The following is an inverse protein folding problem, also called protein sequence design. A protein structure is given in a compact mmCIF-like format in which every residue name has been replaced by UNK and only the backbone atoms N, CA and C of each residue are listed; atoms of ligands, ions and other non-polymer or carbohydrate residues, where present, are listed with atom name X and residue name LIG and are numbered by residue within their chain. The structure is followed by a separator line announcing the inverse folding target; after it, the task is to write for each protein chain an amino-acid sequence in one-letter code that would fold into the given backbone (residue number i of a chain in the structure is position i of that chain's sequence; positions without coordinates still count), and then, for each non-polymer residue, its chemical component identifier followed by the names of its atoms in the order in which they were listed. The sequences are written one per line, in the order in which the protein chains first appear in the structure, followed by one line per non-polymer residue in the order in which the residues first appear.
data_IF_976339273429
#
_entry.id   IF_976339273429
#
_cell.length_a   1.000
_cell.length_b   1.000
_cell.length_c   1.000
_cell.angle_alpha   90.00
_cell.angle_beta   90.00
_cell.angle_gamma   90.00
#
_symmetry.space_group_name_H-M   'P 1'
#
loop_
_entity.id
_entity.type
_entity.pdbx_description
1 polymer ?
#
# COMPACT_ATOMS: atom_id res chain seq x y z
N UNK A 1 24.73 3.76 18.32
CA UNK A 1 25.96 3.73 17.97
C UNK A 1 24.71 3.77 16.18
N UNK A 2 24.42 5.00 15.75
CA UNK A 2 23.94 5.26 14.53
C UNK A 2 25.01 5.24 13.40
N UNK A 3 24.85 3.73 12.79
CA UNK A 3 25.77 3.64 11.57
C UNK A 3 25.99 5.08 10.67
N UNK A 4 27.34 6.08 10.65
CA UNK A 4 27.25 7.13 9.84
C UNK A 4 27.15 6.46 8.37
N UNK A 5 25.86 6.04 7.17
CA UNK A 5 26.30 5.71 6.32
C UNK A 5 27.03 6.66 5.33
N UNK A 6 28.27 5.68 4.95
CA UNK A 6 29.04 6.45 4.21
C UNK A 6 28.30 7.29 2.90
N UNK A 7 28.37 8.29 2.85
CA UNK A 7 28.05 9.09 1.76
C UNK A 7 28.37 8.68 0.37
N UNK A 8 28.31 7.73 -0.29
CA UNK A 8 28.66 7.83 -1.61
C UNK A 8 28.20 8.50 -2.58
N UNK A 9 29.38 9.62 -2.59
CA UNK A 9 29.72 10.49 -3.73
C UNK A 9 28.48 10.30 -4.92
N UNK A 10 28.04 11.55 -5.15
CA UNK A 10 26.94 11.22 -6.19
C UNK A 10 27.63 11.40 -7.42
N UNK A 11 27.19 10.39 -8.77
CA UNK A 11 27.55 10.55 -9.81
C UNK A 11 27.69 11.67 -10.38
N UNK A 12 28.70 12.09 -11.31
CA UNK A 12 28.64 13.31 -12.13
C UNK A 12 27.52 13.40 -13.14
N UNK A 13 26.71 14.43 -13.35
CA UNK A 13 25.99 15.05 -14.45
C UNK A 13 26.24 14.83 -15.88
N UNK A 14 27.67 14.25 -16.35
CA UNK A 14 28.12 13.59 -17.23
C UNK A 14 28.26 12.34 -17.15
N UNK A 15 28.13 10.95 -16.40
CA UNK A 15 27.86 9.76 -16.14
C UNK A 15 26.23 9.54 -15.89
N UNK A 16 25.66 10.54 -15.61
CA UNK A 16 23.90 10.37 -15.42
C UNK A 16 23.27 10.85 -16.82
N UNK A 17 23.87 11.50 -17.85
CA UNK A 17 23.89 11.95 -19.22
C UNK A 17 24.05 10.74 -20.18
N UNK A 18 25.43 10.24 -19.67
CA UNK A 18 25.56 9.09 -20.57
C UNK A 18 25.47 7.83 -20.41
N UNK A 19 24.73 8.19 -18.92
CA UNK A 19 23.70 6.46 -18.62
C UNK A 19 22.68 6.77 -19.55
N UNK A 20 21.88 8.15 -19.43
CA UNK A 20 20.68 8.47 -20.23
C UNK A 20 20.85 8.11 -22.02
N UNK A 21 22.03 7.98 -22.37
CA UNK A 21 22.35 7.81 -23.82
C UNK A 21 22.72 6.03 -24.05
N UNK A 22 22.76 5.38 -23.32
CA UNK A 22 23.10 4.12 -23.03
C UNK A 22 24.82 4.43 -23.76
N UNK A 23 25.44 5.33 -23.64
CA UNK A 23 26.80 5.00 -23.91
C UNK A 23 27.59 4.27 -22.51
N UNK A 24 27.53 4.48 -21.63
CA UNK A 24 27.92 3.30 -20.77
C UNK A 24 27.93 1.93 -20.89
N UNK A 25 29.06 1.27 -20.55
CA UNK A 25 29.58 -0.29 -20.61
C UNK A 25 29.99 -0.66 -19.52
N UNK A 26 29.18 -1.84 -18.78
CA UNK A 26 29.97 -2.65 -18.15
C UNK A 26 29.72 -2.07 -16.53
N UNK A 27 30.81 -2.26 -15.67
CA UNK A 27 30.89 -1.97 -14.23
C UNK A 27 30.01 -0.45 -14.17
N UNK A 28 30.55 0.29 -14.98
CA UNK A 28 30.18 1.95 -15.12
C UNK A 28 28.63 2.51 -14.84
N UNK A 29 28.04 1.33 -15.61
CA UNK A 29 26.34 1.59 -15.81
C UNK A 29 25.71 0.23 -14.74
N UNK A 30 26.42 -0.06 -14.21
CA UNK A 30 25.81 -1.04 -13.08
C UNK A 30 26.03 -0.45 -11.74
N UNK A 31 26.99 0.63 -11.53
CA UNK A 31 26.98 1.37 -10.49
C UNK A 31 25.84 2.36 -10.46
N UNK A 32 25.94 2.67 -11.54
CA UNK A 32 25.02 4.07 -11.69
C UNK A 32 22.96 3.82 -11.06
N UNK A 33 23.18 2.46 -11.79
CA UNK A 33 21.87 1.76 -11.70
C UNK A 33 21.56 1.24 -9.98
N UNK A 34 22.80 1.23 -9.47
CA UNK A 34 22.79 0.81 -8.17
C UNK A 34 22.48 2.49 -7.39
N UNK A 35 23.32 3.34 -7.86
CA UNK A 35 22.84 4.58 -6.84
C UNK A 35 21.38 5.26 -7.50
N UNK A 36 21.26 5.20 -8.27
CA UNK A 36 19.68 5.23 -8.80
C UNK A 36 18.77 4.93 -8.00
N UNK A 37 18.42 3.78 -7.56
CA UNK A 37 18.25 3.13 -6.74
C UNK A 37 18.06 3.83 -5.26
N UNK A 38 19.02 4.43 -4.92
CA UNK A 38 19.36 4.98 -3.58
C UNK A 38 18.98 6.51 -3.58
N UNK A 39 19.08 6.98 -4.82
CA UNK A 39 19.48 8.46 -4.61
C UNK A 39 18.03 9.28 -5.65
N UNK A 40 17.26 9.25 -5.22
CA UNK A 40 16.44 10.80 -5.48
C UNK A 40 16.94 11.68 -6.50
N UNK A 41 17.67 12.75 -6.01
CA UNK A 41 18.25 13.53 -6.72
C UNK A 41 19.06 13.09 -8.36
N UNK A 42 20.02 11.98 -8.27
CA UNK A 42 20.50 11.95 -9.26
C UNK A 42 19.22 10.96 -10.14
N UNK A 43 18.32 10.38 -9.97
CA UNK A 43 17.05 9.86 -10.61
C UNK A 43 15.88 11.38 -11.48
N UNK A 44 16.00 12.12 -10.38
CA UNK A 44 15.54 13.20 -11.15
C UNK A 44 16.01 14.19 -11.92
N UNK A 45 17.63 14.01 -12.27
CA UNK A 45 18.10 14.37 -13.28
C UNK A 45 18.42 13.34 -14.44
N UNK A 46 18.19 12.34 -13.91
CA UNK A 46 18.67 11.38 -15.55
C UNK A 46 17.08 11.34 -16.08
N UNK A 47 15.93 11.38 -15.68
CA UNK A 47 14.60 11.67 -16.08
C UNK A 47 14.77 12.95 -16.56
N UNK A 48 15.01 14.22 -16.17
CA UNK A 48 14.95 15.75 -16.69
C UNK A 48 15.89 15.53 -18.13
N UNK A 49 17.04 14.87 -18.21
CA UNK A 49 17.48 14.50 -19.33
C UNK A 49 16.60 13.67 -20.74
N UNK A 50 16.22 12.78 -19.84
CA UNK A 50 15.72 11.30 -20.75
C UNK A 50 14.43 12.32 -21.42
N UNK A 51 13.63 13.28 -20.55
CA UNK A 51 12.47 14.27 -20.87
C UNK A 51 13.22 15.28 -22.19
N UNK A 52 14.01 16.05 -21.76
CA UNK A 52 15.13 16.73 -22.64
C UNK A 52 15.12 16.01 -24.40
N UNK A 53 15.55 15.42 -24.09
CA UNK A 53 15.99 14.41 -25.29
C UNK A 53 14.93 13.92 -26.04
N UNK A 54 13.76 13.62 -25.54
CA UNK A 54 12.74 12.86 -25.88
C UNK A 54 11.96 14.25 -27.07
N UNK A 55 12.01 15.38 -26.43
CA UNK A 55 11.51 16.78 -27.13
C UNK A 55 12.42 17.45 -28.04
N UNK A 56 13.56 16.88 -28.78
CA UNK A 56 14.78 17.29 -29.31
C UNK A 56 14.39 15.74 -30.20
N UNK A 57 14.32 14.85 -30.15
CA UNK A 57 13.95 13.55 -31.21
C UNK A 57 12.97 13.43 -31.62
N UNK A 58 11.94 14.41 -31.10
CA UNK A 58 10.73 14.89 -32.01
C UNK A 58 10.92 15.49 -32.83
N UNK A 59 11.68 16.11 -33.93
CA UNK A 59 11.52 17.36 -34.76
C UNK A 59 11.57 16.23 -35.93
N UNK A 60 11.62 14.96 -35.67
CA UNK A 60 11.76 14.22 -37.47
C UNK A 60 10.54 13.57 -37.59
N UNK A 61 9.61 13.80 -38.29
CA UNK A 61 7.95 13.54 -38.99
C UNK A 61 8.44 12.54 -39.93
N UNK A 62 9.53 11.44 -39.54
CA UNK A 62 9.78 10.58 -41.07
C UNK A 62 8.92 10.12 -41.04
N UNK A 63 7.65 9.96 -42.09
CA UNK A 63 6.37 8.94 -42.58
C UNK A 63 7.08 7.29 -42.28
N UNK A 64 6.49 6.50 -41.11
CA UNK A 64 6.69 5.33 -40.83
C UNK A 64 5.92 4.60 -42.21
N UNK A 65 6.82 3.75 -42.90
CA UNK A 65 5.95 3.01 -43.96
C UNK A 65 4.93 2.05 -43.10
N UNK A 66 4.06 2.10 -44.35
CA UNK A 66 2.67 1.53 -43.58
C UNK A 66 2.98 -0.38 -43.52
N UNK A 67 3.86 -0.73 -44.38
CA UNK A 67 4.30 -2.27 -43.73
C UNK A 67 4.56 -2.60 -42.52
N UNK A 68 5.62 -1.57 -41.84
CA UNK A 68 6.17 -1.75 -41.07
C UNK A 68 5.04 -1.32 -39.21
N UNK A 69 4.55 -0.80 -39.76
CA UNK A 69 3.11 -0.35 -38.93
C UNK A 69 2.21 -1.72 -39.21
N UNK A 70 1.82 -2.04 -40.30
CA UNK A 70 1.31 -3.24 -40.24
C UNK A 70 1.71 -5.34 -39.62
N UNK A 71 3.24 -4.72 -40.01
CA UNK A 71 4.06 -5.73 -39.02
C UNK A 71 3.66 -5.62 -38.02
N UNK A 72 4.40 -4.21 -37.01
CA UNK A 72 3.98 -4.39 -35.78
C UNK A 72 2.41 -4.50 -34.95
N UNK A 73 1.70 -4.26 -35.78
CA UNK A 73 0.38 -4.51 -35.26
C UNK A 73 -0.15 -5.57 -35.49
N UNK A 74 0.54 -7.14 -36.37
CA UNK A 74 0.50 -8.14 -36.48
C UNK A 74 1.41 -8.78 -34.97
N UNK A 75 2.42 -8.44 -34.89
CA UNK A 75 3.28 -8.75 -33.65
C UNK A 75 2.79 -8.30 -32.38
N UNK A 76 1.99 -7.35 -32.26
CA UNK A 76 1.28 -7.05 -31.06
C UNK A 76 0.49 -7.71 -30.92
N UNK A 77 -0.75 -8.51 -31.65
CA UNK A 77 -1.69 -9.30 -31.48
C UNK A 77 -1.30 -10.58 -31.06
N UNK A 78 0.08 -10.98 -31.69
CA UNK A 78 0.67 -12.30 -31.11
C UNK A 78 1.37 -12.16 -30.03
N UNK A 79 1.95 -11.55 -29.41
CA UNK A 79 1.99 -11.12 -28.14
C UNK A 79 1.02 -11.04 -27.08
N UNK A 80 0.05 -10.43 -27.22
CA UNK A 80 -1.66 -10.45 -26.49
C UNK A 80 -1.19 -11.99 -26.51
N UNK A 81 -1.26 -12.64 -27.16
CA UNK A 81 -2.19 -13.92 -26.96
C UNK A 81 -1.18 -14.67 -25.62
N UNK A 82 0.39 -14.58 -25.51
CA UNK A 82 1.16 -14.61 -24.40
C UNK A 82 1.14 -14.06 -22.97
N UNK A 83 0.58 -12.92 -23.62
CA UNK A 83 0.24 -11.63 -22.04
C UNK A 83 -1.22 -12.13 -21.46
N UNK A 84 -2.07 -12.72 -22.90
CA UNK A 84 -3.28 -13.12 -22.45
C UNK A 84 -3.81 -14.12 -21.02
N UNK A 85 -2.65 -15.01 -20.99
CA UNK A 85 -2.74 -16.05 -20.21
C UNK A 85 -2.73 -15.30 -18.31
N UNK A 86 -1.53 -14.88 -18.54
CA UNK A 86 -0.83 -14.02 -17.64
C UNK A 86 -2.26 -12.89 -16.79
N UNK A 87 -2.88 -11.94 -17.59
CA UNK A 87 -4.07 -11.38 -17.66
C UNK A 87 -4.86 -12.16 -16.84
N UNK A 88 -5.30 -13.22 -18.15
CA UNK A 88 -7.09 -13.81 -17.22
C UNK A 88 -6.26 -14.91 -15.96
N UNK A 89 -5.07 -15.11 -15.68
CA UNK A 89 -4.76 -15.54 -14.36
C UNK A 89 -4.75 -14.77 -12.97
N UNK A 90 -4.84 -13.25 -13.74
CA UNK A 90 -4.48 -12.45 -12.65
C UNK A 90 -6.22 -11.90 -12.02
N UNK A 91 -6.78 -11.83 -13.41
CA UNK A 91 -8.28 -11.47 -13.49
C UNK A 91 -9.07 -12.64 -12.67
N UNK A 92 -9.05 -13.90 -12.93
CA UNK A 92 -9.27 -14.88 -12.36
C UNK A 92 -9.43 -14.92 -10.59
N UNK A 93 -8.02 -14.69 -10.03
CA UNK A 93 -7.90 -14.05 -8.92
C UNK A 93 -8.55 -13.32 -8.17
N UNK A 94 -8.23 -11.88 -8.98
CA UNK A 94 -9.02 -10.82 -8.43
C UNK A 94 -10.46 -11.43 -8.51
N UNK A 95 -11.29 -12.13 -9.10
CA UNK A 95 -12.46 -12.21 -9.39
C UNK A 95 -12.59 -13.12 -8.14
N UNK A 96 -11.90 -14.29 -7.54
CA UNK A 96 -11.62 -15.01 -7.01
C UNK A 96 -12.19 -14.54 -5.46
N UNK A 97 -11.14 -13.67 -5.00
CA UNK A 97 -10.86 -12.60 -3.99
C UNK A 97 -12.12 -11.94 -3.67
N UNK A 98 -13.18 -10.78 -5.08
CA UNK A 98 -14.01 -9.99 -4.76
C UNK A 98 -15.22 -11.86 -4.43
N UNK A 99 -15.61 -11.96 -4.67
CA UNK A 99 -16.49 -13.18 -4.84
C UNK A 99 -16.70 -13.51 -3.45
N UNK A 100 -15.15 -14.05 -3.07
CA UNK A 100 -15.17 -14.26 -1.72
C UNK A 100 -14.94 -13.69 -0.30
N UNK A 101 -15.08 -12.70 -0.14
CA UNK A 101 -14.61 -11.28 0.01
C UNK A 101 -16.46 -10.91 0.00
N UNK A 102 -17.09 -11.19 -1.11
CA UNK A 102 -18.72 -11.07 -1.00
C UNK A 102 -19.35 -12.46 -0.10
N UNK A 103 -18.97 -13.15 -0.19
CA UNK A 103 -19.59 -14.48 0.21
C UNK A 103 -19.14 -14.14 1.79
N UNK A 104 -18.44 -13.65 2.01
CA UNK A 104 -17.79 -13.73 3.94
C UNK A 104 -18.69 -12.29 4.00
N UNK A 105 -18.80 -11.80 3.51
CA UNK A 105 -20.54 -10.22 3.90
C UNK A 105 -21.41 -10.35 4.03
N UNK A 106 -21.57 -11.50 3.20
CA UNK A 106 -23.06 -11.14 3.13
C UNK A 106 -23.55 -13.02 3.68
N UNK A 107 -22.45 -13.83 3.74
CA UNK A 107 -23.13 -15.40 4.63
C UNK A 107 -22.57 -15.97 5.60
N UNK A 108 -21.38 -14.85 6.03
CA UNK A 108 -20.95 -15.57 7.45
C UNK A 108 -20.93 -14.15 8.47
N UNK A 109 -20.94 -12.70 7.73
CA UNK A 109 -20.95 -11.90 8.96
C UNK A 109 -22.56 -11.10 9.39
N UNK A 110 -22.76 -11.46 10.71
CA UNK A 110 -24.21 -10.25 11.39
C UNK A 110 -24.29 -9.26 10.51
N UNK A 111 -25.52 -8.77 10.29
CA UNK A 111 -25.42 -7.54 9.78
C UNK A 111 -25.03 -6.57 10.04
N UNK A 112 -24.73 -6.29 11.17
CA UNK A 112 -24.43 -5.15 11.90
C UNK A 112 -22.65 -4.91 12.03
N UNK A 113 -22.35 -5.96 11.38
CA UNK A 113 -20.67 -5.67 10.87
C UNK A 113 -20.59 -5.61 9.54
N UNK A 114 -19.50 -5.01 9.71
CA UNK A 114 -19.22 -4.24 7.90
C UNK A 114 -17.53 -4.62 8.10
N UNK A 115 -17.03 -5.09 7.16
CA UNK A 115 -15.80 -5.35 6.92
C UNK A 115 -15.33 -4.85 5.78
N UNK A 116 -14.01 -4.24 6.01
CA UNK A 116 -13.64 -3.24 4.41
C UNK A 116 -12.09 -3.30 5.07
N UNK A 117 -11.64 -4.24 3.28
CA UNK A 117 -10.39 -4.70 3.71
C UNK A 117 -9.76 -3.27 2.20
N UNK A 118 -9.47 -2.35 2.34
CA UNK A 118 -8.62 -1.55 1.80
C UNK A 118 -7.34 -1.89 1.50
N UNK A 119 -7.03 -2.55 0.33
CA UNK A 119 -6.00 -3.17 -0.23
C UNK A 119 -5.77 -2.15 -1.05
N UNK A 120 -5.17 -0.78 -0.96
CA UNK A 120 -4.62 -0.02 -2.10
C UNK A 120 -3.32 -0.32 -2.84
N UNK A 121 -3.68 -1.52 -3.91
CA UNK A 121 -3.00 -1.93 -5.20
C UNK A 121 -2.20 -0.40 -5.54
N UNK A 122 -1.07 -0.06 -5.04
CA UNK A 122 -0.60 1.51 -5.64
C UNK A 122 -0.20 0.49 -6.77
N UNK A 123 -0.52 1.52 -8.43
CA UNK A 123 -0.01 0.47 -9.55
C UNK A 123 1.55 0.99 -8.96
N UNK A 124 2.33 -0.04 -10.48
CA UNK A 124 3.81 0.05 -9.88
C UNK A 124 4.97 1.69 -10.58
N UNK A 125 3.77 1.81 -11.08
CA UNK A 125 4.24 3.30 -11.53
C UNK A 125 4.42 4.33 -10.18
N UNK A 126 3.02 4.62 -9.37
CA UNK A 126 3.03 5.31 -8.06
C UNK A 126 4.11 5.17 -7.01
N UNK A 127 4.82 4.13 -7.42
CA UNK A 127 5.84 4.22 -6.49
C UNK A 127 7.48 5.06 -6.66
N UNK A 128 7.60 6.14 -7.76
CA UNK A 128 8.49 7.17 -7.74
C UNK A 128 8.30 8.63 -7.35
N UNK A 129 7.20 8.94 -6.55
CA UNK A 129 6.90 9.80 -5.33
C UNK A 129 6.95 9.96 -4.30
N UNK A 130 7.85 8.99 -3.62
CA UNK A 130 8.04 9.12 -2.23
C UNK A 130 6.71 9.14 -1.20
N UNK A 131 5.84 8.38 -1.53
CA UNK A 131 4.73 8.18 -0.84
C UNK A 131 4.86 6.99 0.16
N UNK A 132 5.76 7.14 1.19
CA UNK A 132 5.28 6.57 2.25
C UNK A 132 4.34 5.19 1.80
N UNK A 133 5.09 4.16 2.12
CA UNK A 133 4.28 2.42 1.85
C UNK A 133 2.91 2.52 2.90
N UNK A 134 1.41 3.19 2.16
CA UNK A 134 0.20 2.89 2.74
C UNK A 134 -0.18 1.65 3.46
N UNK A 135 0.58 1.67 4.66
CA UNK A 135 0.37 -0.01 5.44
C UNK A 135 -0.75 -0.32 5.33
N UNK A 136 -0.58 -1.87 5.18
CA UNK A 136 -1.76 -3.07 5.20
C UNK A 136 -3.10 -2.25 6.03
N UNK A 137 -4.21 -1.48 5.86
CA UNK A 137 -5.40 -1.14 6.93
C UNK A 137 -6.29 -1.93 6.03
N UNK A 138 -6.42 -2.84 7.39
CA UNK A 138 -7.68 -3.43 7.97
C UNK A 138 -8.89 -2.70 8.61
N UNK A 139 -10.10 -2.59 7.96
CA UNK A 139 -11.03 -1.79 8.79
C UNK A 139 -12.36 -2.54 8.92
N UNK A 140 -12.47 -2.73 10.20
CA UNK A 140 -13.78 -3.44 11.08
C UNK A 140 -14.44 -2.46 11.54
N UNK A 141 -15.75 -2.44 10.81
CA UNK A 141 -17.23 -1.29 11.53
C UNK A 141 -18.30 -2.29 12.13
N UNK A 142 -18.45 -1.94 13.45
CA UNK A 142 -19.70 -2.15 14.16
C UNK A 142 -20.89 -1.29 14.50
N UNK A 143 -22.16 -1.82 14.28
CA UNK A 143 -22.93 -0.89 14.77
C UNK A 143 -23.47 -1.61 15.83
N UNK A 144 -24.19 -1.00 16.70
CA UNK A 144 -25.07 -1.51 18.16
C UNK A 144 -25.45 -0.23 18.47
N UNK A 145 -26.49 -0.10 18.65
CA UNK A 145 -27.98 0.65 18.67
C UNK A 145 -27.67 1.91 17.83
N UNK A 146 -27.69 2.96 18.30
CA UNK A 146 -27.11 4.05 18.03
C UNK A 146 -25.60 4.78 18.14
N UNK A 147 -24.65 3.53 18.08
CA UNK A 147 -23.17 3.54 18.80
C UNK A 147 -22.41 2.64 17.54
N UNK A 148 -21.88 3.51 16.89
CA UNK A 148 -20.44 2.68 15.66
C UNK A 148 -19.27 3.15 16.06
N UNK A 149 -18.83 1.76 16.04
CA UNK A 149 -17.41 1.71 16.86
C UNK A 149 -16.58 1.21 15.23
N UNK A 150 -15.57 1.97 14.83
CA UNK A 150 -14.62 1.46 13.85
C UNK A 150 -13.37 0.92 14.26
N UNK A 151 -13.10 0.39 14.33
CA UNK A 151 -11.56 -0.63 14.54
C UNK A 151 -10.98 -0.67 13.25
N UNK A 152 -9.36 0.44 12.82
CA UNK A 152 -8.62 0.03 12.02
C UNK A 152 -7.26 -0.44 12.29
N UNK A 153 -6.92 -1.52 12.06
CA UNK A 153 -5.17 -2.56 12.14
C UNK A 153 -4.72 -1.80 10.83
N UNK A 154 -3.46 -1.16 11.28
CA UNK A 154 -2.61 -0.76 10.65
C UNK A 154 -1.04 -1.05 10.92
N UNK A 155 -0.67 -2.09 9.78
CA UNK A 155 0.53 -2.68 10.36
C UNK A 155 1.67 -2.46 10.00
N UNK A 156 2.64 -2.21 10.84
CA UNK A 156 3.66 -1.28 11.39
C UNK A 156 5.03 -2.39 10.78
N UNK A 157 6.08 -2.01 11.16
CA UNK A 157 7.06 -2.74 11.45
C UNK A 157 7.06 -4.07 11.51
N UNK A 158 7.61 -4.65 10.89
CA UNK A 158 7.51 -6.60 11.71
C UNK A 158 6.50 -7.21 12.25
N UNK A 159 6.30 -7.59 13.44
CA UNK A 159 4.93 -7.89 13.92
C UNK A 159 4.08 -7.30 14.66
N UNK A 160 4.54 -6.25 14.54
CA UNK A 160 3.65 -5.05 15.35
C UNK A 160 2.86 -4.27 14.47
N UNK A 161 1.34 -4.28 15.25
CA UNK A 161 0.22 -3.51 14.54
C UNK A 161 -0.48 -2.51 15.14
N UNK A 162 -0.65 -1.35 14.25
CA UNK A 162 -1.47 -0.20 15.81
C UNK A 162 -2.80 -0.24 15.52
N UNK A 163 -3.73 0.14 16.07
CA UNK A 163 -5.05 0.13 16.40
C UNK A 163 -5.48 1.14 16.64
N UNK A 164 -6.34 1.58 15.58
CA UNK A 164 -6.95 2.72 15.94
C UNK A 164 -8.61 2.72 15.89
N UNK A 165 -9.04 3.14 16.96
CA UNK A 165 -10.76 2.83 17.53
C UNK A 165 -11.43 3.77 17.20
N UNK A 166 -12.07 3.99 16.43
CA UNK A 166 -12.86 5.36 16.55
C UNK A 166 -14.43 5.20 16.86
N UNK A 167 -15.18 5.98 17.95
CA UNK A 167 -16.63 6.00 18.32
C UNK A 167 -17.43 6.65 17.93
N UNK A 168 -18.36 6.66 16.89
CA UNK A 168 -19.61 7.60 17.29
C UNK A 168 -20.69 6.93 17.78
N UNK A 169 -21.20 7.91 18.56
CA UNK A 169 -22.80 7.66 19.10
C UNK A 169 -23.50 8.84 17.87
N UNK A 170 -24.89 8.38 17.42
CA UNK A 170 -25.37 9.57 16.81
C UNK A 170 -24.78 10.11 15.78
N UNK A 171 -24.15 9.39 15.21
CA UNK A 171 -23.19 10.41 14.01
C UNK A 171 -22.23 11.19 14.42
N UNK A 172 -22.26 11.69 15.75
CA UNK A 172 -20.83 12.55 16.69
C UNK A 172 -19.85 11.89 17.20
N UNK A 173 -18.88 12.08 17.33
CA UNK A 173 -17.57 11.14 17.97
C UNK A 173 -18.19 12.03 19.41
N UNK A 174 -17.79 10.06 19.98
CA UNK A 174 -18.05 10.25 21.36
C UNK A 174 -16.64 10.57 22.10
N UNK A 175 -16.52 12.01 22.80
CA UNK A 175 -15.59 12.19 23.31
C UNK A 175 -15.22 11.80 24.57
N UNK A 176 -13.76 11.75 25.20
CA UNK A 176 -13.50 11.13 26.15
C UNK A 176 -14.28 9.93 26.95
N UNK A 177 -14.76 9.14 26.07
CA UNK A 177 -15.13 7.62 26.63
C UNK A 177 -14.03 6.76 26.58
N UNK A 178 -14.13 6.18 27.49
CA UNK A 178 -13.06 5.19 28.02
C UNK A 178 -13.44 3.75 26.97
N UNK A 179 -11.81 3.49 26.58
CA UNK A 179 -11.85 2.89 26.07
C UNK A 179 -10.88 0.98 26.72
N UNK A 180 -10.78 0.18 26.91
CA UNK A 180 -10.23 -0.77 27.86
C UNK A 180 -10.07 -1.55 26.31
N UNK A 181 -8.19 -2.12 25.84
CA UNK A 181 -8.62 -3.55 25.31
C UNK A 181 -7.32 -4.39 26.36
N UNK A 182 -8.32 -5.56 26.03
CA UNK A 182 -7.82 -7.09 26.93
C UNK A 182 -7.12 -7.77 25.56
N UNK A 183 -5.80 -9.02 26.18
CA UNK A 183 -5.26 -9.56 25.29
C UNK A 183 -5.74 -10.76 26.02
N UNK A 184 -6.55 -11.87 25.86
CA UNK A 184 -6.45 -13.49 26.42
C UNK A 184 -7.01 -13.42 27.70
N UNK A 185 -8.28 -12.15 27.88
CA UNK A 185 -9.14 -11.57 28.97
C UNK A 185 -7.56 -10.76 29.91
N UNK A 186 -6.76 -10.63 29.70
CA UNK A 186 -5.82 -9.67 30.47
C UNK A 186 -6.03 -8.55 30.24
N UNK A 187 -6.23 -7.47 31.22
CA UNK A 187 -6.17 -6.28 30.63
C UNK A 187 -4.77 -5.33 30.19
N UNK A 188 -4.58 -5.31 29.13
CA UNK A 188 -3.25 -4.39 28.26
C UNK A 188 -3.19 -3.46 28.23
N UNK A 189 -4.19 -2.76 28.08
CA UNK A 189 -4.24 -1.23 27.93
C UNK A 189 -5.65 -0.27 27.81
N UNK A 190 -5.79 1.19 28.41
CA UNK A 190 -6.36 1.94 28.71
C UNK A 190 -6.39 3.28 27.84
N UNK A 191 -7.34 3.98 27.05
CA UNK A 191 -7.40 4.90 26.68
C UNK A 191 -8.58 5.69 26.48
N UNK A 192 -8.74 6.93 26.64
CA UNK A 192 -9.75 7.65 26.32
C UNK A 192 -9.71 8.11 25.08
N UNK A 193 -10.74 8.20 24.32
CA UNK A 193 -10.97 8.96 23.22
C UNK A 193 -10.73 10.24 23.09
N UNK A 194 -10.19 10.90 21.58
CA UNK A 194 -9.93 12.30 21.93
C UNK A 194 -11.58 13.17 21.40
N UNK A 195 -11.08 14.45 20.86
CA UNK A 195 -12.45 15.09 20.59
C UNK A 195 -13.10 14.75 18.89
N UNK A 196 -12.21 13.98 18.52
CA UNK A 196 -12.69 13.45 17.21
C UNK A 196 -13.11 11.77 17.25
N UNK A 197 -13.14 11.48 18.57
CA UNK A 197 -13.50 9.63 18.72
C UNK A 197 -12.55 9.26 18.91
N UNK A 198 -11.26 9.33 18.21
CA UNK A 198 -10.75 8.34 17.90
C UNK A 198 -9.62 8.14 19.58
N UNK A 199 -9.06 6.69 19.87
CA UNK A 199 -7.89 5.93 20.82
C UNK A 199 -7.08 5.33 20.16
N UNK A 200 -5.75 5.37 20.25
CA UNK A 200 -5.32 4.96 19.29
C UNK A 200 -4.05 4.10 20.25
N UNK A 201 -3.92 2.44 19.68
CA UNK A 201 -3.06 1.80 20.48
C UNK A 201 -1.89 1.36 19.87
N UNK A 202 -0.82 1.28 20.26
CA UNK A 202 0.36 1.17 19.29
C UNK A 202 1.06 -0.46 19.53
N UNK A 203 1.82 -0.62 18.96
CA UNK A 203 2.87 -2.06 19.08
C UNK A 203 1.90 -3.41 19.57
N UNK A 204 0.74 -3.21 19.14
CA UNK A 204 0.04 -4.61 19.30
C UNK A 204 0.74 -5.84 18.85
N UNK A 205 0.23 -6.86 19.45
CA UNK A 205 1.11 -7.84 19.00
C UNK A 205 -0.17 -9.00 18.43
N UNK A 206 0.05 -10.52 17.56
CA UNK A 206 -0.69 -11.35 17.46
C UNK A 206 -1.17 -11.98 18.83
N UNK A 207 -2.74 -12.40 18.19
CA UNK A 207 -3.57 -12.68 19.54
C UNK A 207 -4.87 -12.51 19.66
N UNK A 208 -5.64 -12.74 20.74
CA UNK A 208 -6.94 -12.77 20.87
C UNK A 208 -7.11 -10.98 21.46
N UNK A 209 -8.23 -10.59 21.04
CA UNK A 209 -8.30 -9.29 21.99
C UNK A 209 -9.73 -9.02 21.94
N UNK A 210 -10.19 -8.16 22.72
CA UNK A 210 -11.12 -7.39 23.13
C UNK A 210 -11.13 -6.17 24.08
N UNK A 211 -12.10 -5.37 23.00
CA UNK A 211 -11.98 -3.96 23.20
C UNK A 211 -13.62 -3.78 23.63
N UNK A 212 -13.14 -3.37 25.00
CA UNK A 212 -14.61 -2.79 26.07
C UNK A 212 -14.95 -1.15 26.01
N UNK A 213 -16.03 -0.92 25.77
CA UNK A 213 -16.25 0.36 26.33
C UNK A 213 -17.46 0.84 27.16
N UNK A 214 -17.02 0.40 28.97
CA UNK A 214 -18.26 0.06 29.35
C UNK A 214 -19.39 1.17 29.46
N UNK A 215 -19.02 2.44 29.62
CA UNK A 215 -20.70 3.29 29.94
C UNK A 215 -21.58 3.12 28.56
N UNK A 216 -21.18 2.20 27.26
CA UNK A 216 -21.81 2.40 26.83
C UNK A 216 -22.55 0.75 25.92
N UNK A 217 -22.11 -0.33 27.58
CA UNK A 217 -21.92 -1.88 27.35
C UNK A 217 -21.99 -2.15 25.81
N UNK A 218 -20.57 -1.91 25.35
CA UNK A 218 -20.22 -2.30 23.96
C UNK A 218 -19.17 -3.38 24.33
N UNK A 219 -19.25 -4.50 23.46
CA UNK A 219 -18.04 -5.74 23.67
C UNK A 219 -17.79 -6.10 22.21
N UNK A 220 -16.32 -5.63 21.94
CA UNK A 220 -16.18 -6.28 20.38
C UNK A 220 -14.81 -7.34 20.27
N UNK A 221 -14.99 -8.43 20.11
CA UNK A 221 -13.82 -9.50 19.99
C UNK A 221 -13.46 -9.67 18.83
N UNK A 222 -11.96 -9.96 18.61
CA UNK A 222 -11.59 -10.10 17.14
C UNK A 222 -9.80 -10.65 17.58
N UNK A 223 -9.11 -11.51 16.50
CA UNK A 223 -8.18 -12.49 16.58
C UNK A 223 -7.38 -12.23 15.67
N UNK A 224 -6.00 -10.90 15.85
CA UNK A 224 -4.95 -11.00 15.09
C UNK A 224 -3.93 -11.99 14.79
N UNK A 225 -3.82 -12.42 13.66
CA UNK A 225 -3.26 -13.74 13.24
C UNK A 225 -1.60 -13.37 12.63
N UNK A 226 -0.83 -14.17 12.42
CA UNK A 226 0.17 -14.00 11.61
C UNK A 226 -0.15 -14.06 10.33
N UNK A 227 0.30 -13.01 9.12
CA UNK A 227 0.47 -13.14 7.91
C UNK A 227 1.49 -14.91 7.35
N UNK A 228 0.69 -15.54 7.12
CA UNK A 228 1.18 -16.90 6.56
C UNK A 228 2.45 -16.09 5.54
N UNK A 229 3.81 -15.67 5.46
CA UNK A 229 4.71 -15.58 4.93
C UNK A 229 5.05 -16.68 4.12
N UNK A 230 4.34 -17.23 2.97
CA UNK A 230 4.82 -18.51 1.95
C UNK A 230 5.12 -18.02 0.88
#
# INVERSE_FOLDING_TARGET
MTKEKNIKECPTGQDLYGYTVDVLIGDKKKMIEEHLAECDPCLKEVVHFKRSMRTMSLSENIPVPTELKDKIVLLSSEREKTGSIQGKVTEYVISLTEQGLKFIKTSLLPEDIKVNVSKHLIPAHAFREGMEEKEECLSIEQKKENINIKVELIRGEGINVSMNVLVMKDELPLKKARITLYMDNLLLLSRNTADNGKAEFSNITLGDYTIKIPKEDIEMRFRILPLDNK
#
